data_IF_604370659413
#
_entry.id   IF_604370659413
#
_cell.length_a   1.000
_cell.length_b   1.000
_cell.length_c   1.000
_cell.angle_alpha   90.00
_cell.angle_beta   90.00
_cell.angle_gamma   90.00
#
_symmetry.space_group_name_H-M   'P 1'
#
loop_
_entity.id
_entity.type
_entity.pdbx_description
1 polymer ?
#
# COMPACT_ATOMS: atom_id res chain seq x y z
N UNK A 1 6.50 -9.08 21.73
CA UNK A 1 5.40 -8.24 20.99
C UNK A 1 5.78 -7.22 20.81
N UNK A 2 5.61 -6.70 19.39
CA UNK A 2 5.61 -5.61 19.01
C UNK A 2 4.49 -4.29 20.04
N UNK A 3 5.10 -3.48 20.73
CA UNK A 3 3.66 -2.31 21.21
C UNK A 3 2.68 -1.66 19.90
N UNK A 4 2.16 -1.50 20.33
CA UNK A 4 1.13 -0.35 19.85
C UNK A 4 1.90 0.78 18.85
N UNK A 5 2.99 1.45 19.78
CA UNK A 5 3.25 2.51 20.07
C UNK A 5 4.39 2.82 19.13
N UNK A 6 5.13 1.59 18.86
CA UNK A 6 6.69 1.35 18.18
C UNK A 6 5.63 1.06 16.70
N UNK A 7 4.90 0.55 16.69
CA UNK A 7 4.21 0.50 15.30
C UNK A 7 3.62 1.82 14.25
N UNK A 8 2.77 2.72 15.37
CA UNK A 8 2.91 4.13 15.01
C UNK A 8 3.79 4.99 14.62
N UNK A 9 5.19 5.03 15.10
CA UNK A 9 6.25 5.53 14.93
C UNK A 9 6.83 4.92 13.81
N UNK A 10 6.84 4.08 13.55
CA UNK A 10 7.21 3.41 11.97
C UNK A 10 6.92 3.97 11.34
N UNK A 11 5.68 3.64 10.99
CA UNK A 11 4.65 4.05 10.11
C UNK A 11 4.66 5.85 9.89
N UNK A 12 4.68 6.43 10.51
CA UNK A 12 4.75 7.74 10.39
C UNK A 12 6.33 8.45 9.76
N UNK A 13 7.49 7.96 10.35
CA UNK A 13 9.24 7.75 9.69
C UNK A 13 9.25 7.07 8.45
N UNK A 14 8.31 6.32 7.74
CA UNK A 14 8.38 5.89 6.88
C UNK A 14 7.54 6.91 5.62
N UNK A 15 6.19 7.35 6.13
CA UNK A 15 5.33 8.06 5.74
C UNK A 15 6.60 9.59 5.26
N UNK A 16 7.00 9.86 6.10
CA UNK A 16 8.32 11.28 6.09
C UNK A 16 9.63 10.63 5.21
N UNK A 17 10.20 9.39 5.13
CA UNK A 17 11.10 9.22 4.62
C UNK A 17 10.87 9.20 2.78
N UNK A 18 9.54 8.53 2.38
CA UNK A 18 9.16 8.60 1.00
C UNK A 18 8.53 9.59 0.78
N UNK A 19 8.94 11.11 1.36
CA UNK A 19 8.50 12.22 0.43
C UNK A 19 9.99 12.88 0.54
N UNK A 20 10.95 12.06 0.68
CA UNK A 20 12.58 12.69 0.32
C UNK A 20 12.52 12.74 -1.26
N UNK A 21 13.24 13.80 -1.96
CA UNK A 21 12.99 13.75 -3.44
C UNK A 21 14.29 12.39 -3.76
N UNK A 22 15.29 12.01 -2.74
CA UNK A 22 15.73 11.17 -3.15
C UNK A 22 15.62 9.87 -3.53
N UNK A 23 14.85 9.50 -2.58
CA UNK A 23 13.74 8.06 -2.39
C UNK A 23 12.69 7.93 -3.27
N UNK A 24 11.93 9.27 -3.53
CA UNK A 24 10.98 9.27 -5.07
C UNK A 24 11.57 9.14 -6.57
N UNK A 25 13.06 9.69 -6.47
CA UNK A 25 13.62 9.14 -7.86
C UNK A 25 13.69 7.84 -7.71
N UNK A 26 14.62 7.22 -6.87
CA UNK A 26 15.43 6.22 -6.48
C UNK A 26 14.18 5.05 -7.04
N UNK A 27 12.66 5.33 -6.66
CA UNK A 27 11.87 4.80 -6.82
C UNK A 27 11.29 4.62 -8.71
N UNK A 28 11.12 5.84 -8.43
CA UNK A 28 10.84 6.55 -10.04
C UNK A 28 11.24 5.51 -11.17
N UNK A 29 13.04 5.52 -10.79
CA UNK A 29 13.87 4.60 -11.85
C UNK A 29 13.56 2.83 -12.06
N UNK A 30 12.77 2.89 -10.74
CA UNK A 30 12.32 1.05 -10.47
C UNK A 30 11.05 1.27 -11.62
N UNK A 31 10.11 2.23 -11.93
CA UNK A 31 8.97 2.47 -12.61
C UNK A 31 7.89 2.36 -11.53
N UNK A 32 8.40 2.64 -10.33
CA UNK A 32 7.48 2.83 -8.97
C UNK A 32 7.43 4.49 -8.83
N UNK A 33 5.95 5.03 -8.13
CA UNK A 33 5.36 5.97 -7.60
C UNK A 33 5.14 5.62 -6.68
N UNK A 34 6.01 6.25 -5.09
CA UNK A 34 5.56 5.92 -3.72
C UNK A 34 4.39 6.47 -3.85
N UNK A 35 3.17 5.50 -2.80
CA UNK A 35 1.72 6.39 -2.23
C UNK A 35 1.42 5.88 -0.75
N UNK A 36 2.28 6.94 0.16
CA UNK A 36 2.57 6.80 1.72
C UNK A 36 0.63 7.38 1.96
N UNK A 37 0.40 6.37 2.97
CA UNK A 37 -0.91 6.56 3.60
C UNK A 37 -1.26 6.52 4.59
N UNK A 38 -2.30 6.56 5.51
CA UNK A 38 -2.70 6.02 6.79
C UNK A 38 -3.08 5.12 7.15
N UNK A 39 -2.70 4.28 8.22
CA UNK A 39 -3.46 2.93 8.22
C UNK A 39 -4.85 2.47 7.68
N UNK A 40 -5.67 3.52 8.09
CA UNK A 40 -7.08 3.32 7.61
C UNK A 40 -7.40 3.27 6.04
N UNK A 41 -5.85 4.36 5.33
CA UNK A 41 -6.24 4.52 4.14
C UNK A 41 -6.06 3.26 3.33
N UNK A 42 -4.69 2.37 4.16
CA UNK A 42 -4.36 1.61 3.34
C UNK A 42 -5.29 0.52 3.87
N UNK A 43 -6.25 0.15 4.79
CA UNK A 43 -7.21 -0.67 4.97
C UNK A 43 -7.97 -0.56 3.57
N UNK A 44 -8.81 0.63 3.85
CA UNK A 44 -10.13 1.32 3.09
C UNK A 44 -9.20 0.12 1.30
N UNK A 45 -8.30 0.68 0.70
CA UNK A 45 -7.49 0.06 -0.43
C UNK A 45 -8.04 -1.06 -0.65
N UNK A 46 -6.88 -2.21 0.18
CA UNK A 46 -7.07 -3.24 0.49
C UNK A 46 -8.74 -4.25 0.38
N UNK A 47 -9.33 -3.28 1.01
CA UNK A 47 -10.76 -3.33 0.91
C UNK A 47 -11.40 -3.58 -0.45
N UNK A 48 -11.29 -2.37 -1.00
CA UNK A 48 -12.11 -1.89 -2.34
C UNK A 48 -11.34 -2.66 -3.22
N UNK A 49 -9.70 -3.15 -3.35
CA UNK A 49 -9.23 -3.98 -4.06
C UNK A 49 -9.79 -5.47 -4.34
N UNK A 50 -9.90 -6.24 -3.28
CA UNK A 50 -10.94 -7.32 -2.68
C UNK A 50 -12.33 -7.39 -3.67
N UNK A 51 -12.62 -6.34 -3.10
CA UNK A 51 -14.19 -6.49 -3.64
C UNK A 51 -13.80 -6.34 -5.42
N UNK A 52 -13.55 -5.25 -6.24
CA UNK A 52 -13.08 -4.84 -7.51
C UNK A 52 -13.02 -5.95 -8.18
N UNK A 53 -11.73 -6.69 -7.77
CA UNK A 53 -10.75 -8.05 -8.03
C UNK A 53 -11.34 -9.25 -8.03
N UNK A 54 -12.53 -9.41 -7.07
CA UNK A 54 -13.70 -10.83 -6.64
C UNK A 54 -14.51 -10.79 -7.56
N UNK A 55 -14.99 -9.46 -7.83
CA UNK A 55 -15.87 -9.45 -9.02
C UNK A 55 -15.47 -9.35 -9.94
N UNK A 56 -14.65 -8.78 -10.59
CA UNK A 56 -13.71 -9.25 -11.93
C UNK A 56 -13.58 -10.91 -12.02
N UNK A 57 -13.15 -11.48 -11.17
CA UNK A 57 -12.89 -12.93 -11.23
C UNK A 57 -14.27 -13.73 -11.70
N UNK A 58 -15.14 -13.78 -10.87
CA UNK A 58 -16.37 -13.91 -10.77
C UNK A 58 -17.23 -14.03 -12.06
N UNK A 59 -16.92 -12.60 -12.92
CA UNK A 59 -17.72 -12.43 -14.22
C UNK A 59 -17.16 -12.43 -15.04
N UNK A 60 -15.72 -13.06 -15.00
CA UNK A 60 -14.88 -13.29 -16.60
C UNK A 60 -14.69 -14.84 -16.28
N UNK A 61 -14.87 -15.62 -15.66
CA UNK A 61 -14.50 -16.94 -14.90
C UNK A 61 -13.55 -17.41 -14.69
N UNK A 62 -12.41 -16.64 -14.11
CA UNK A 62 -11.65 -16.82 -14.11
C UNK A 62 -11.30 -17.54 -13.05
N UNK A 63 -10.49 -18.91 -12.95
CA UNK A 63 -10.37 -20.11 -12.13
C UNK A 63 -8.66 -19.99 -11.22
N UNK A 64 -8.61 -20.00 -10.52
CA UNK A 64 -7.11 -20.18 -9.79
C UNK A 64 -6.73 -21.84 -10.59
N UNK A 65 -5.68 -21.90 -10.67
CA UNK A 65 -4.72 -23.08 -10.78
C UNK A 65 -4.53 -24.17 -10.22
#
# INVERSE_FOLDING_TARGET
MLDRRHLVGLIADLNKALQSAKLKEAFALQGVVPKPSTPAEAAARIESEIAKWGDLIKTSGIKAE
#
